data_IF_524356068712
#
_entry.id   IF_524356068712
#
_cell.length_a   1.000
_cell.length_b   1.000
_cell.length_c   1.000
_cell.angle_alpha   90.00
_cell.angle_beta   90.00
_cell.angle_gamma   90.00
#
_symmetry.space_group_name_H-M   'P 1'
#
loop_
_entity.id
_entity.type
_entity.pdbx_description
1 polymer ?
#
# COMPACT_ATOMS: atom_id res chain seq x y z
N UNK A 1 -20.06 -7.28 44.62
CA UNK A 1 -19.23 -6.66 43.44
C UNK A 1 -18.15 -7.85 42.82
N UNK A 2 -17.44 -8.62 44.17
CA UNK A 2 -16.40 -9.82 44.17
C UNK A 2 -16.75 -10.98 43.34
N UNK A 3 -18.03 -11.21 43.65
CA UNK A 3 -18.52 -12.57 42.55
C UNK A 3 -17.90 -12.85 41.29
N UNK A 4 -18.11 -11.80 40.80
CA UNK A 4 -17.85 -11.41 38.96
C UNK A 4 -16.36 -11.33 38.60
N UNK A 5 -15.74 -11.20 40.00
CA UNK A 5 -14.53 -11.06 39.87
C UNK A 5 -13.65 -12.36 39.98
N UNK A 6 -13.73 -13.21 40.65
CA UNK A 6 -13.46 -14.45 40.68
C UNK A 6 -13.65 -15.27 39.77
N UNK A 7 -15.04 -15.24 39.43
CA UNK A 7 -15.11 -16.27 38.25
C UNK A 7 -15.12 -16.52 36.84
N UNK A 8 -14.18 -14.87 37.02
CA UNK A 8 -13.63 -14.18 35.33
C UNK A 8 -12.05 -14.87 35.62
N UNK A 9 -11.35 -14.69 36.93
CA UNK A 9 -9.91 -15.48 37.39
C UNK A 9 -9.67 -16.72 37.62
N UNK A 10 -10.98 -17.32 37.85
CA UNK A 10 -11.23 -19.09 37.59
C UNK A 10 -11.43 -19.44 36.19
N UNK A 11 -11.95 -18.73 35.55
CA UNK A 11 -12.26 -18.72 34.17
C UNK A 11 -10.79 -18.58 33.28
N UNK A 12 -10.19 -17.88 33.59
CA UNK A 12 -9.24 -17.12 33.18
C UNK A 12 -8.03 -18.27 33.61
N UNK A 13 -7.93 -19.09 34.64
CA UNK A 13 -6.98 -20.08 34.88
C UNK A 13 -7.38 -21.30 34.70
N UNK A 14 -8.30 -21.81 34.27
CA UNK A 14 -8.42 -22.86 33.68
C UNK A 14 -8.17 -23.00 32.04
N UNK A 15 -8.62 -22.13 31.77
CA UNK A 15 -8.51 -21.31 29.92
C UNK A 15 -6.75 -21.38 29.92
N UNK A 16 -5.88 -20.81 30.93
CA UNK A 16 -4.63 -20.82 30.62
C UNK A 16 -4.04 -22.22 30.60
N UNK A 17 -4.92 -23.19 31.96
CA UNK A 17 -4.26 -24.63 31.92
C UNK A 17 -4.63 -25.19 30.51
N UNK A 18 -5.84 -25.26 29.95
CA UNK A 18 -6.39 -25.80 28.65
C UNK A 18 -5.31 -25.66 27.64
N UNK A 19 -4.80 -24.22 27.49
CA UNK A 19 -4.10 -23.67 27.06
C UNK A 19 -2.57 -24.08 26.79
N UNK A 20 -2.36 -24.22 27.87
CA UNK A 20 -0.57 -24.96 28.36
C UNK A 20 -0.70 -26.76 27.95
N UNK A 21 -1.54 -27.33 28.65
CA UNK A 21 -1.75 -28.65 28.21
C UNK A 21 -1.83 -29.35 26.74
N UNK A 22 -2.67 -28.38 25.92
CA UNK A 22 -2.83 -28.54 24.77
C UNK A 22 -1.78 -28.09 23.94
N UNK A 23 -0.92 -27.01 24.35
CA UNK A 23 0.53 -25.81 23.60
C UNK A 23 1.41 -27.28 24.38
N UNK A 24 1.75 -28.24 25.00
CA UNK A 24 2.64 -29.01 25.34
C UNK A 24 2.37 -29.95 24.51
N UNK A 25 1.25 -30.40 24.65
CA UNK A 25 0.71 -32.13 23.73
C UNK A 25 1.38 -31.37 22.34
N UNK A 26 0.73 -30.68 21.80
CA UNK A 26 1.10 -30.02 20.30
C UNK A 26 2.69 -30.28 20.22
N UNK A 27 3.70 -29.46 21.07
CA UNK A 27 4.65 -29.44 21.11
C UNK A 27 5.91 -30.86 20.91
N UNK A 28 5.38 -31.70 21.51
CA UNK A 28 5.52 -32.84 21.69
C UNK A 28 4.96 -33.84 20.22
N UNK A 29 4.12 -33.64 20.06
CA UNK A 29 3.81 -33.92 18.58
C UNK A 29 4.43 -33.74 17.51
N UNK A 30 4.84 -32.32 17.46
CA UNK A 30 6.10 -31.62 16.47
C UNK A 30 7.08 -32.41 16.48
N UNK A 31 7.88 -32.67 17.82
CA UNK A 31 8.93 -33.19 18.54
C UNK A 31 9.01 -34.97 17.67
N UNK A 32 7.78 -35.74 18.07
CA UNK A 32 7.24 -37.11 17.28
C UNK A 32 7.41 -37.40 15.70
N UNK A 33 7.13 -36.35 15.08
CA UNK A 33 6.79 -36.26 13.52
C UNK A 33 8.52 -35.94 12.94
N UNK A 34 9.42 -34.68 13.60
CA UNK A 34 9.98 -34.65 13.20
C UNK A 34 11.70 -35.57 13.47
N UNK A 35 11.09 -36.30 14.50
CA UNK A 35 12.32 -37.24 15.15
C UNK A 35 11.91 -38.54 14.24
N UNK A 36 10.65 -39.02 14.37
CA UNK A 36 10.52 -40.10 12.98
C UNK A 36 10.81 -39.43 11.90
N UNK A 37 10.92 -38.63 11.53
CA UNK A 37 11.47 -38.11 9.59
C UNK A 37 12.90 -38.43 10.00
N UNK A 38 13.75 -37.56 10.93
CA UNK A 38 14.78 -37.92 10.82
C UNK A 38 15.81 -39.04 11.13
N UNK A 39 14.63 -40.08 11.60
CA UNK A 39 15.30 -41.63 11.88
C UNK A 39 14.92 -41.99 9.92
N UNK A 40 14.20 -41.37 9.45
CA UNK A 40 14.43 -42.12 8.04
C UNK A 40 12.81 -42.48 7.40
N UNK A 41 11.93 -42.26 8.57
CA UNK A 41 10.14 -42.33 8.36
C UNK A 41 9.86 -41.23 8.13
N UNK A 42 9.28 -40.74 6.47
CA UNK A 42 8.80 -39.50 6.46
C UNK A 42 6.62 -39.82 6.47
N UNK A 43 6.20 -41.04 6.87
CA UNK A 43 5.25 -41.15 7.36
C UNK A 43 4.20 -40.76 8.21
N UNK A 44 4.93 -40.16 9.18
CA UNK A 44 4.35 -39.11 9.82
C UNK A 44 4.11 -37.48 9.82
N UNK A 45 4.92 -37.46 8.82
CA UNK A 45 4.74 -36.08 7.88
C UNK A 45 3.91 -36.16 6.73
N UNK A 46 3.81 -36.97 6.14
CA UNK A 46 2.88 -37.22 4.64
C UNK A 46 1.60 -37.54 5.42
N UNK A 47 1.06 -38.04 6.77
CA UNK A 47 -0.18 -38.00 7.08
C UNK A 47 -0.37 -36.41 7.63
N UNK A 48 0.32 -35.76 8.16
CA UNK A 48 -0.36 -34.14 8.75
C UNK A 48 -0.32 -33.52 7.40
N UNK A 49 0.53 -34.00 6.58
CA UNK A 49 -0.19 -33.31 4.99
C UNK A 49 -0.94 -33.74 3.87
N UNK A 50 -1.29 -34.90 4.09
CA UNK A 50 -2.46 -35.35 3.42
C UNK A 50 -4.04 -34.73 4.60
N UNK A 51 -4.13 -34.76 5.71
CA UNK A 51 -4.91 -34.26 6.35
C UNK A 51 -5.04 -33.15 6.35
N UNK A 52 -3.89 -31.66 6.70
CA UNK A 52 -4.05 -30.65 6.74
C UNK A 52 -4.66 -30.29 4.59
N UNK A 53 -4.49 -30.65 3.38
CA UNK A 53 -4.89 -30.61 2.52
C UNK A 53 -6.47 -31.45 2.43
N UNK A 54 -6.47 -32.52 2.95
CA UNK A 54 -8.25 -32.92 3.32
C UNK A 54 -9.08 -32.22 3.65
N UNK A 55 -8.77 -31.23 5.19
CA UNK A 55 -9.41 -30.44 5.47
C UNK A 55 -9.56 -29.09 4.98
N UNK A 56 -8.10 -28.23 4.28
CA UNK A 56 -8.48 -27.31 3.32
C UNK A 56 -9.71 -27.50 1.87
N UNK A 57 -9.61 -28.81 1.62
CA UNK A 57 -10.47 -29.34 0.37
C UNK A 57 -12.00 -29.23 0.77
N UNK A 58 -12.15 -29.70 2.21
CA UNK A 58 -13.66 -29.68 2.55
C UNK A 58 -14.44 -28.27 3.32
N UNK A 59 -13.69 -27.54 3.45
CA UNK A 59 -13.54 -25.99 3.68
C UNK A 59 -13.88 -25.53 2.72
N UNK A 60 -13.03 -26.09 1.11
CA UNK A 60 -13.42 -25.04 0.03
C UNK A 60 -14.61 -25.48 -0.13
N UNK A 61 -14.95 -26.59 -0.39
CA UNK A 61 -16.70 -26.67 -0.67
C UNK A 61 -17.77 -26.87 -0.42
N UNK A 62 -17.20 -25.97 0.80
CA UNK A 62 -18.73 -25.69 1.72
C UNK A 62 -18.86 -23.94 1.10
N UNK A 63 -19.88 -24.20 0.38
CA UNK A 63 -20.48 -22.38 -0.07
C UNK A 63 -21.23 -21.48 0.72
N UNK A 64 -22.02 -22.22 2.17
CA UNK A 64 -22.23 -21.31 2.82
C UNK A 64 -21.72 -20.96 4.05
N UNK A 65 -22.21 -20.07 4.51
CA UNK A 65 -21.34 -19.55 5.68
C UNK A 65 -22.71 -19.98 6.55
N UNK A 66 -22.04 -21.00 7.62
CA UNK A 66 -22.62 -22.09 8.68
C UNK A 66 -21.63 -22.08 9.55
N UNK A 67 -21.92 -21.60 10.81
CA UNK A 67 -21.24 -22.41 12.48
C UNK A 67 -20.34 -22.80 12.11
N UNK A 68 -20.35 -24.33 11.15
CA UNK A 68 -19.46 -25.31 11.01
C UNK A 68 -18.37 -25.01 9.70
N UNK A 69 -18.59 -24.06 8.85
CA UNK A 69 -17.59 -23.52 8.14
C UNK A 69 -16.63 -22.69 9.14
N UNK A 70 -17.11 -22.22 10.30
CA UNK A 70 -16.31 -20.97 10.91
C UNK A 70 -15.31 -21.86 11.72
N UNK A 71 -16.01 -23.05 12.47
CA UNK A 71 -15.26 -24.05 13.47
C UNK A 71 -14.16 -24.66 12.23
N UNK A 72 -14.39 -25.26 11.04
CA UNK A 72 -13.51 -26.02 9.81
C UNK A 72 -12.53 -24.78 9.49
N UNK A 73 -12.96 -24.18 9.23
CA UNK A 73 -11.53 -22.90 9.15
C UNK A 73 -10.67 -22.30 10.10
N UNK A 74 -10.88 -22.28 11.35
CA UNK A 74 -10.01 -22.66 12.32
C UNK A 74 -9.37 -23.55 12.25
N UNK A 75 -10.06 -24.27 12.48
CA UNK A 75 -9.22 -25.98 12.68
C UNK A 75 -8.10 -26.18 11.26
N UNK A 76 -8.58 -25.51 10.14
CA UNK A 76 -8.06 -25.70 9.09
C UNK A 76 -6.62 -24.62 8.89
N UNK A 77 -6.60 -23.64 9.59
CA UNK A 77 -5.31 -22.57 9.71
C UNK A 77 -4.51 -23.20 11.06
N UNK A 78 -5.03 -23.67 11.59
CA UNK A 78 -4.31 -24.45 12.97
C UNK A 78 -3.78 -25.44 12.48
N UNK A 79 -4.32 -26.72 11.34
CA UNK A 79 -3.62 -27.84 10.78
C UNK A 79 -2.41 -27.04 10.07
N UNK A 80 -2.53 -25.84 9.20
CA UNK A 80 -1.41 -25.43 8.65
C UNK A 80 -0.53 -25.05 9.17
N UNK A 81 -0.99 -23.94 10.28
CA UNK A 81 -0.27 -23.78 11.33
C UNK A 81 1.04 -24.86 11.64
N UNK A 82 0.51 -25.87 12.00
CA UNK A 82 1.34 -27.19 12.30
C UNK A 82 2.14 -27.55 11.65
N UNK A 83 1.77 -27.94 10.44
CA UNK A 83 2.63 -28.13 9.43
C UNK A 83 3.73 -27.22 8.65
N UNK A 84 3.45 -26.55 8.86
CA UNK A 84 4.70 -25.00 8.49
C UNK A 84 5.30 -24.98 9.95
N UNK A 85 5.19 -25.29 11.40
CA UNK A 85 5.79 -25.12 11.88
C UNK A 85 6.94 -26.42 12.07
N UNK A 86 6.26 -27.82 11.83
CA UNK A 86 7.23 -28.90 11.07
C UNK A 86 8.26 -29.00 10.40
N UNK A 87 7.74 -28.16 9.59
CA UNK A 87 8.46 -28.10 8.27
C UNK A 87 10.05 -27.10 8.55
N UNK A 88 9.50 -26.27 9.00
CA UNK A 88 10.26 -25.41 10.30
C UNK A 88 11.62 -26.29 10.95
N UNK A 89 10.96 -27.17 11.79
CA UNK A 89 11.75 -27.68 12.55
C UNK A 89 12.81 -29.25 11.76
N UNK A 90 12.20 -29.73 10.66
CA UNK A 90 12.71 -30.32 10.29
C UNK A 90 13.92 -29.77 9.56
N UNK A 91 13.96 -28.60 8.65
CA UNK A 91 14.77 -27.66 8.02
C UNK A 91 15.80 -26.84 8.71
N UNK A 92 15.39 -26.97 10.32
CA UNK A 92 16.32 -25.97 11.10
C UNK A 92 17.73 -26.31 11.44
N UNK A 93 18.20 -28.08 11.69
CA UNK A 93 19.54 -28.75 11.31
C UNK A 93 20.39 -27.54 10.36
N UNK A 94 20.02 -27.26 9.13
CA UNK A 94 20.41 -27.16 7.84
C UNK A 94 20.68 -25.28 7.95
N UNK A 95 20.49 -24.94 8.87
CA UNK A 95 20.50 -23.44 8.92
C UNK A 95 19.25 -22.62 9.42
N UNK A 96 18.80 -21.32 10.08
CA UNK A 96 17.86 -20.61 10.05
C UNK A 96 16.84 -20.18 8.92
N UNK A 97 18.19 -19.81 7.90
CA UNK A 97 17.77 -19.04 6.61
C UNK A 97 17.08 -20.11 5.89
N UNK A 98 17.38 -21.43 5.63
CA UNK A 98 16.63 -22.58 5.23
C UNK A 98 15.67 -22.94 6.14
N UNK A 99 15.47 -23.43 6.94
CA UNK A 99 14.34 -23.04 8.08
C UNK A 99 13.06 -22.49 7.50
N UNK A 100 13.49 -20.89 7.78
CA UNK A 100 12.17 -20.12 7.47
C UNK A 100 12.06 -20.01 5.66
N UNK A 101 13.18 -20.52 4.58
CA UNK A 101 12.86 -20.51 4.06
C UNK A 101 11.61 -21.77 3.30
N UNK A 102 11.96 -22.67 3.90
CA UNK A 102 11.03 -24.16 3.71
C UNK A 102 9.50 -23.56 4.63
N UNK A 103 9.60 -23.09 5.76
CA UNK A 103 8.44 -22.12 6.06
C UNK A 103 7.81 -21.78 5.56
N UNK A 104 8.24 -20.53 4.69
CA UNK A 104 7.63 -20.01 3.82
C UNK A 104 7.26 -20.34 2.85
N UNK A 105 7.99 -21.46 1.80
CA UNK A 105 7.74 -22.30 0.65
C UNK A 105 6.59 -23.16 1.17
N UNK A 106 6.41 -24.03 2.39
CA UNK A 106 5.29 -24.84 2.90
C UNK A 106 3.67 -23.92 3.07
N UNK A 107 4.33 -22.65 3.89
CA UNK A 107 3.16 -21.93 3.87
C UNK A 107 2.35 -21.28 2.43
N UNK A 108 3.33 -21.19 1.16
CA UNK A 108 2.78 -20.82 -0.01
C UNK A 108 2.20 -21.59 -0.77
N UNK A 109 2.46 -23.54 -0.24
CA UNK A 109 2.16 -23.97 -1.49
C UNK A 109 0.72 -24.87 -0.91
N UNK A 110 0.83 -24.25 0.50
CA UNK A 110 -0.58 -25.50 1.60
C UNK A 110 -1.80 -23.58 0.53
N UNK A 111 -1.48 -22.73 0.86
CA UNK A 111 -2.58 -21.38 0.80
C UNK A 111 -2.84 -21.46 -0.98
N UNK A 112 -1.66 -21.94 -1.93
CA UNK A 112 -2.51 -22.39 -3.05
C UNK A 112 -3.39 -23.75 -3.11
N UNK A 113 -2.93 -24.30 -2.51
CA UNK A 113 -4.08 -25.76 -2.47
C UNK A 113 -5.36 -25.11 -1.64
N UNK A 114 -5.66 -24.25 -0.84
CA UNK A 114 -6.88 -23.70 -0.02
C UNK A 114 -7.30 -23.22 -0.98
N UNK A 115 -6.95 -22.30 -1.42
CA UNK A 115 -7.31 -20.68 -2.81
C UNK A 115 -6.16 -20.19 -3.06
N UNK A 116 -6.34 -20.47 -4.27
CA UNK A 116 -5.65 -20.11 -5.53
C UNK A 116 -5.62 -18.41 -5.59
N UNK A 117 -7.07 -17.72 -5.14
CA UNK A 117 -7.33 -16.19 -5.57
C UNK A 117 -6.57 -15.15 -4.37
N UNK A 118 -6.25 -16.76 -2.97
CA UNK A 118 -5.99 -15.52 -1.75
C UNK A 118 -4.67 -15.28 -1.83
N UNK A 119 -3.71 -16.55 -2.52
CA UNK A 119 -2.09 -15.50 -3.02
C UNK A 119 -2.10 -14.74 -4.14
N UNK A 120 -3.15 -14.49 -5.14
CA UNK A 120 -3.18 -13.67 -6.33
C UNK A 120 -3.22 -12.32 -5.25
N UNK A 121 -4.26 -11.85 -4.40
CA UNK A 121 -3.85 -11.09 -3.79
C UNK A 121 -3.23 -10.59 -3.13
N UNK A 122 -2.11 -11.45 -2.54
CA UNK A 122 -1.12 -11.50 -1.20
C UNK A 122 0.09 -10.98 -2.00
N UNK A 123 0.27 -11.74 -3.51
CA UNK A 123 1.49 -11.71 -3.92
C UNK A 123 1.36 -10.65 -5.09
N UNK A 124 -0.40 -10.17 -5.16
CA UNK A 124 0.00 -8.24 -5.69
C UNK A 124 0.12 -7.23 -4.50
N UNK A 125 0.15 -7.85 -3.25
CA UNK A 125 0.76 -6.81 -2.22
C UNK A 125 2.13 -6.50 -2.11
N UNK A 126 2.47 -7.91 -2.29
CA UNK A 126 4.28 -8.24 -2.27
C UNK A 126 4.94 -7.94 -3.28
N UNK A 127 4.68 -8.05 -4.45
CA UNK A 127 5.06 -7.51 -5.90
C UNK A 127 4.68 -5.82 -5.64
N UNK A 128 5.92 -5.22 -6.06
CA UNK A 128 5.58 -3.65 -6.10
C UNK A 128 4.79 -3.66 -7.07
N UNK A 129 3.95 -2.87 -6.89
CA UNK A 129 2.47 -2.81 -7.89
C UNK A 129 3.30 -1.82 -8.76
N UNK A 130 3.80 -2.47 -10.10
CA UNK A 130 4.85 -1.93 -11.02
C UNK A 130 3.73 -2.64 -12.63
N UNK A 131 2.18 -2.54 -12.51
CA UNK A 131 1.46 -2.88 -13.75
C UNK A 131 -0.13 -2.55 -13.39
N UNK A 132 -0.69 -1.50 -13.53
CA UNK A 132 -1.90 -1.35 -13.73
C UNK A 132 -3.18 -2.50 -13.47
N UNK A 133 -3.94 -1.75 -12.26
CA UNK A 133 -5.23 -2.37 -11.99
C UNK A 133 -5.96 -1.43 -11.40
N UNK A 134 -7.18 -1.22 -11.30
CA UNK A 134 -8.11 0.26 -11.10
C UNK A 134 -8.31 -0.20 -9.74
N UNK A 135 -7.45 0.86 -8.92
CA UNK A 135 -7.77 0.52 -7.03
C UNK A 135 -8.97 1.33 -6.59
N UNK A 136 -10.34 0.53 -7.08
CA UNK A 136 -11.75 1.69 -6.35
C UNK A 136 -11.67 1.51 -5.40
N UNK A 137 -10.99 0.74 -4.77
CA UNK A 137 -11.15 0.30 -3.01
C UNK A 137 -10.50 1.03 -1.79
N UNK A 138 -9.12 1.90 -1.88
CA UNK A 138 -8.24 2.56 -1.39
C UNK A 138 -9.11 3.52 -0.57
N UNK A 139 -10.46 4.03 -0.92
CA UNK A 139 -11.03 4.98 -0.35
C UNK A 139 -12.03 4.61 1.20
N UNK A 140 -11.71 2.93 0.93
CA UNK A 140 -12.58 2.28 2.12
C UNK A 140 -11.64 2.08 3.23
N UNK A 141 -10.60 2.16 2.80
CA UNK A 141 -9.57 2.45 4.53
C UNK A 141 -9.84 3.10 5.37
N UNK A 142 -10.29 2.32 6.56
CA UNK A 142 -9.81 3.54 7.53
C UNK A 142 -8.50 3.96 7.66
N UNK A 143 -8.35 5.33 7.52
CA UNK A 143 -7.06 5.64 7.70
C UNK A 143 -6.51 6.14 9.29
N UNK A 144 -5.95 4.80 10.00
CA UNK A 144 -5.29 5.17 11.64
C UNK A 144 -3.86 6.14 11.34
N UNK A 145 -4.42 7.40 11.50
CA UNK A 145 -2.61 8.65 11.41
C UNK A 145 -2.03 7.85 12.35
N UNK A 146 -0.95 7.52 12.57
CA UNK A 146 0.04 7.43 13.73
C UNK A 146 0.34 6.12 14.18
N UNK A 147 0.25 4.92 13.53
CA UNK A 147 0.43 3.60 13.88
C UNK A 147 1.50 2.74 13.41
N UNK A 148 2.71 4.02 12.73
CA UNK A 148 3.56 3.79 11.67
C UNK A 148 3.51 2.18 10.92
N UNK A 149 2.24 1.61 10.53
CA UNK A 149 1.94 0.48 9.43
C UNK A 149 1.51 1.41 8.25
N UNK A 150 0.76 2.66 8.31
CA UNK A 150 0.89 3.18 6.81
C UNK A 150 2.28 3.49 6.11
N UNK A 151 3.60 3.21 6.90
CA UNK A 151 4.44 3.51 6.11
C UNK A 151 4.54 2.96 4.45
N UNK A 152 3.81 1.88 4.49
CA UNK A 152 3.89 0.97 3.31
C UNK A 152 3.69 1.78 1.92
N UNK A 153 3.14 3.00 2.23
CA UNK A 153 2.05 3.57 1.16
C UNK A 153 3.35 4.91 0.76
N UNK A 154 4.69 5.05 1.66
CA UNK A 154 5.36 6.44 1.53
C UNK A 154 6.50 6.41 1.19
N UNK A 155 7.24 5.65 0.42
CA UNK A 155 8.70 5.45 0.46
C UNK A 155 8.76 6.14 -1.29
N UNK A 156 8.41 6.73 -2.03
CA UNK A 156 8.59 6.77 -3.64
C UNK A 156 9.10 8.25 -3.54
N UNK A 157 8.52 9.07 -2.54
CA UNK A 157 8.47 11.02 -2.63
C UNK A 157 8.93 11.35 -1.46
N UNK A 158 9.78 12.43 -1.72
CA UNK A 158 10.64 13.22 -0.79
C UNK A 158 10.25 14.55 -0.79
N UNK A 159 9.13 14.84 0.51
CA UNK A 159 8.76 15.91 0.66
C UNK A 159 8.95 17.34 1.01
N UNK A 160 8.67 18.59 0.51
CA UNK A 160 9.54 19.71 1.03
C UNK A 160 8.06 21.32 1.30
N UNK A 161 8.26 21.41 2.19
CA UNK A 161 7.20 23.14 2.60
C UNK A 161 8.00 23.60 2.00
N UNK A 162 7.35 24.54 0.61
CA UNK A 162 7.75 25.64 -0.34
C UNK A 162 7.13 26.86 0.77
N UNK A 163 7.60 27.96 0.65
CA UNK A 163 7.41 29.40 1.05
C UNK A 163 6.16 29.53 0.10
N UNK A 164 5.40 30.26 0.18
CA UNK A 164 4.35 30.78 -0.82
C UNK A 164 5.48 32.02 -1.78
N UNK A 165 5.80 32.68 -1.74
CA UNK A 165 6.77 33.85 -1.92
C UNK A 165 8.02 33.01 -2.96
N UNK A 166 8.16 31.81 -2.90
CA UNK A 166 8.90 31.24 -3.57
C UNK A 166 7.99 30.67 -4.57
N UNK A 167 6.78 30.71 -4.74
CA UNK A 167 6.20 29.45 -5.64
C UNK A 167 6.18 30.11 -6.93
N UNK A 168 6.46 31.10 -7.67
CA UNK A 168 6.41 31.80 -8.63
C UNK A 168 8.23 31.07 -9.49
N UNK A 169 9.20 31.19 -8.72
CA UNK A 169 10.56 31.07 -8.94
C UNK A 169 10.39 29.29 -9.22
N UNK A 170 9.66 28.12 -8.62
CA UNK A 170 9.59 26.82 -8.38
C UNK A 170 8.88 26.45 -9.90
N UNK A 171 8.08 27.35 -10.14
CA UNK A 171 7.25 26.99 -11.64
C UNK A 171 8.10 27.58 -12.68
N UNK A 172 8.67 28.94 -12.08
CA UNK A 172 9.80 29.28 -13.49
C UNK A 172 11.01 27.95 -13.75
N UNK A 173 11.28 27.35 -13.00
CA UNK A 173 12.25 26.45 -12.45
C UNK A 173 11.74 24.99 -13.40
N UNK A 174 10.56 24.51 -13.21
CA UNK A 174 9.82 23.77 -13.60
C UNK A 174 9.59 24.18 -15.28
N UNK A 175 9.08 25.26 -15.60
CA UNK A 175 9.23 25.21 -17.14
C UNK A 175 10.34 25.41 -17.76
N UNK A 176 12.26 25.83 -17.05
CA UNK A 176 13.48 26.02 -17.22
C UNK A 176 13.71 24.24 -17.66
N UNK A 177 12.94 23.08 -16.96
CA UNK A 177 13.42 22.13 -16.88
C UNK A 177 12.03 20.76 -16.38
N UNK A 178 11.57 20.58 -17.81
CA UNK A 178 10.84 19.79 -18.17
C UNK A 178 10.98 18.43 -17.62
N UNK A 179 12.07 17.66 -17.29
CA UNK A 179 12.23 16.50 -16.62
C UNK A 179 12.82 16.14 -15.68
N UNK A 180 12.61 17.84 -14.82
CA UNK A 180 12.32 17.61 -13.06
C UNK A 180 11.06 16.43 -12.57
N UNK A 181 12.00 15.60 -12.06
CA UNK A 181 10.99 14.57 -10.99
C UNK A 181 9.86 15.14 -10.30
N UNK A 182 9.82 16.40 -10.08
CA UNK A 182 9.13 17.71 -8.97
C UNK A 182 8.00 17.75 -9.09
N UNK A 183 7.33 17.79 -8.28
CA UNK A 183 5.52 18.46 -8.79
C UNK A 183 5.38 19.27 -7.40
N UNK A 184 4.53 20.46 -7.92
CA UNK A 184 4.17 21.23 -6.58
C UNK A 184 2.79 21.69 -6.24
N UNK A 185 2.31 21.08 -5.44
CA UNK A 185 0.93 21.45 -4.51
C UNK A 185 0.62 22.32 -4.17
N UNK A 186 -0.96 23.22 -3.83
CA UNK A 186 -1.28 24.48 -3.38
C UNK A 186 -2.11 23.70 -2.55
N UNK A 187 -2.33 23.61 -0.82
CA UNK A 187 -3.28 23.77 -0.09
C UNK A 187 -3.34 24.73 0.43
N UNK A 188 -4.39 25.29 1.24
CA UNK A 188 -4.99 26.29 1.70
C UNK A 188 -3.68 26.95 2.74
N UNK A 189 -3.02 26.11 3.44
CA UNK A 189 -2.45 27.03 4.62
C UNK A 189 -0.72 26.03 4.31
N UNK A 190 -0.54 25.61 3.18
CA UNK A 190 0.67 24.73 3.03
C UNK A 190 1.24 24.84 1.27
N UNK A 191 2.25 25.16 0.67
CA UNK A 191 2.76 24.69 -0.63
C UNK A 191 3.90 23.31 -0.49
N UNK A 192 3.59 22.17 -0.87
CA UNK A 192 4.19 21.20 -0.88
C UNK A 192 4.89 20.89 -2.59
N UNK A 193 6.14 20.96 -2.21
CA UNK A 193 7.43 20.31 -3.47
C UNK A 193 6.64 18.57 -3.23
N UNK A 194 6.89 17.81 -3.96
CA UNK A 194 7.05 16.56 -4.08
C UNK A 194 8.29 16.33 -5.21
N UNK A 195 9.04 15.41 -4.87
CA UNK A 195 10.29 15.01 -5.64
C UNK A 195 10.52 13.21 -5.44
N UNK A 196 9.95 12.86 -6.62
CA UNK A 196 10.15 11.54 -7.01
C UNK A 196 11.35 10.47 -6.90
N UNK A 197 11.22 10.12 -5.73
CA UNK A 197 13.08 9.24 -5.67
C UNK A 197 12.85 7.91 -5.81
N UNK A 198 11.69 7.45 -7.04
CA UNK A 198 11.30 6.03 -7.42
C UNK A 198 13.20 5.38 -7.87
N UNK A 199 14.09 5.97 -8.03
CA UNK A 199 14.93 5.54 -8.43
C UNK A 199 16.79 5.60 -8.14
N UNK A 200 16.27 6.98 -7.46
CA UNK A 200 17.89 7.58 -7.23
C UNK A 200 17.84 8.10 -5.24
N UNK A 201 18.24 7.27 -4.45
CA UNK A 201 18.28 8.25 -3.23
C UNK A 201 18.95 9.47 -3.16
N UNK A 202 20.06 9.94 -3.90
CA UNK A 202 20.38 11.03 -3.70
C UNK A 202 19.66 12.55 -5.06
N UNK A 203 18.35 11.86 -5.71
CA UNK A 203 17.78 13.06 -6.42
C UNK A 203 17.07 13.66 -5.26
N UNK A 204 16.68 13.52 -3.97
CA UNK A 204 16.68 14.91 -3.34
C UNK A 204 17.56 16.11 -2.96
N UNK A 205 19.25 15.28 -3.10
CA UNK A 205 20.05 15.94 -2.78
C UNK A 205 20.37 17.49 -3.67
N UNK A 206 20.23 16.56 -4.94
CA UNK A 206 20.39 17.19 -6.47
C UNK A 206 19.50 18.17 -6.56
N UNK A 207 18.01 18.29 -6.69
CA UNK A 207 16.96 19.03 -6.44
C UNK A 207 17.15 19.63 -5.12
N UNK A 208 17.34 19.59 -4.45
CA UNK A 208 17.53 20.30 -3.21
C UNK A 208 18.29 21.47 -3.16
N UNK A 209 19.99 21.20 -4.26
CA UNK A 209 21.24 21.81 -4.34
C UNK A 209 20.70 22.95 -5.48
N UNK A 210 19.89 22.39 -6.34
CA UNK A 210 19.23 22.91 -7.54
C UNK A 210 18.00 24.02 -7.26
N UNK A 211 17.21 24.51 -6.31
CA UNK A 211 16.57 24.96 -5.72
C UNK A 211 17.64 26.08 -4.66
N UNK A 212 18.64 25.71 -3.91
CA UNK A 212 19.12 26.74 -3.42
C UNK A 212 20.21 27.98 -4.56
N UNK A 213 20.46 26.88 -5.63
CA UNK A 213 21.20 27.87 -6.97
C UNK A 213 20.31 28.41 -7.24
N UNK A 214 18.84 28.42 -7.55
CA UNK A 214 18.06 29.35 -7.91
C UNK A 214 17.21 30.56 -6.89
N UNK A 215 17.85 30.64 -5.75
CA UNK A 215 17.57 31.23 -4.84
C UNK A 215 16.41 31.00 -3.99
N UNK A 216 15.98 29.49 -3.81
CA UNK A 216 14.75 29.21 -2.91
C UNK A 216 15.31 28.44 -2.01
N UNK A 217 14.94 29.18 -1.06
CA UNK A 217 15.36 28.49 0.16
C UNK A 217 14.05 27.28 0.98
N UNK A 218 14.89 26.19 1.03
CA UNK A 218 13.97 25.46 1.87
C UNK A 218 14.18 24.89 3.14
N UNK A 219 13.79 24.30 4.22
CA UNK A 219 13.97 24.08 4.65
C UNK A 219 14.31 22.27 5.42
N UNK A 220 15.02 21.86 4.24
CA UNK A 220 15.43 20.73 3.87
C UNK A 220 13.74 19.30 3.74
N UNK A 221 13.90 18.89 4.10
CA UNK A 221 12.92 17.04 4.15
C UNK A 221 11.80 17.17 4.99
N UNK A 222 10.42 17.47 5.12
CA UNK A 222 9.34 17.71 5.96
C UNK A 222 9.42 16.47 6.41
N UNK A 223 8.98 16.66 8.02
CA UNK A 223 9.10 15.20 9.13
C UNK A 223 8.46 14.36 8.65
N UNK A 224 8.65 13.02 9.09
CA UNK A 224 7.39 12.10 8.25
C UNK A 224 6.37 11.88 8.78
N UNK A 225 5.40 12.61 9.49
CA UNK A 225 4.39 12.87 10.30
C UNK A 225 3.35 14.02 8.90
N UNK A 226 4.47 14.81 8.90
CA UNK A 226 3.55 16.13 7.70
C UNK A 226 4.11 15.22 6.05
N UNK A 227 4.63 14.56 6.21
CA UNK A 227 4.64 14.11 4.68
C UNK A 227 3.34 12.76 4.59
N UNK A 228 3.42 12.27 5.61
CA UNK A 228 2.26 11.38 5.50
C UNK A 228 0.91 11.77 5.57
N UNK A 229 0.87 12.83 6.41
CA UNK A 229 -0.67 13.77 6.23
C UNK A 229 -0.61 14.40 4.91
N UNK A 230 0.14 14.86 4.39
CA UNK A 230 0.20 15.74 3.26
C UNK A 230 -0.48 14.62 1.97
N UNK A 231 0.46 13.32 1.97
CA UNK A 231 -0.01 12.15 0.93
C UNK A 231 -1.36 11.89 1.20
N UNK A 232 -1.96 11.74 2.46
CA UNK A 232 -3.13 10.96 2.38
C UNK A 232 -4.46 12.30 2.70
N UNK A 233 -3.93 13.77 1.76
CA UNK A 233 -4.74 14.06 1.81
C UNK A 233 -6.36 14.13 0.63
N UNK A 234 -5.31 13.51 -0.33
CA UNK A 234 -6.95 12.96 -1.20
C UNK A 234 -7.49 11.94 -0.76
N UNK A 235 -7.24 11.20 0.01
CA UNK A 235 -8.09 9.92 1.06
C UNK A 235 -8.99 11.03 1.45
N UNK A 236 -8.87 11.85 2.41
CA UNK A 236 -9.41 12.49 2.88
C UNK A 236 -10.82 13.21 2.42
N UNK A 237 -10.19 13.95 1.29
CA UNK A 237 -10.89 14.72 0.39
C UNK A 237 -12.28 13.77 -0.46
N UNK A 238 -11.92 12.31 -0.87
CA UNK A 238 -12.80 11.68 -0.87
C UNK A 238 -13.81 11.22 0.07
N UNK A 239 -13.29 11.28 1.55
CA UNK A 239 -13.95 10.68 2.63
C UNK A 239 -15.25 12.24 3.19
N UNK A 240 -14.86 13.08 2.03
CA UNK A 240 -15.19 14.70 2.49
C UNK A 240 -16.05 14.88 1.44
N UNK A 241 -16.00 14.33 -0.27
CA UNK A 241 -16.83 14.27 -1.39
C UNK A 241 -16.62 15.25 -2.51
N UNK A 242 -15.08 15.26 -1.90
CA UNK A 242 -14.20 15.43 -3.43
C UNK A 242 -13.76 14.30 -4.23
N UNK A 243 -14.42 13.69 -4.56
CA UNK A 243 -13.57 12.37 -5.36
C UNK A 243 -12.22 12.62 -6.26
N UNK A 244 -11.73 11.74 -6.32
CA UNK A 244 -10.43 11.56 -7.13
C UNK A 244 -11.16 11.63 -8.58
N UNK A 245 -12.09 11.21 -8.65
CA UNK A 245 -12.54 11.55 -10.17
C UNK A 245 -12.80 12.55 -10.93
N UNK A 246 -13.03 14.00 -9.75
CA UNK A 246 -13.25 15.28 -9.77
C UNK A 246 -12.53 15.54 -10.24
N UNK A 247 -11.03 14.97 -10.11
CA UNK A 247 -9.74 16.04 -10.94
C UNK A 247 -10.03 16.46 -12.09
N UNK A 248 -9.44 17.39 -12.53
CA UNK A 248 -9.40 17.68 -14.36
C UNK A 248 -7.95 17.71 -14.33
N UNK A 249 -7.55 17.71 -15.26
CA UNK A 249 -5.96 17.86 -16.13
C UNK A 249 -5.87 19.15 -17.60
N UNK A 250 -5.15 20.39 -17.34
CA UNK A 250 -5.35 21.13 -18.20
C UNK A 250 -3.64 21.14 -18.76
N UNK A 251 -3.69 21.57 -19.73
CA UNK A 251 -2.45 21.37 -20.84
C UNK A 251 -2.17 22.73 -21.55
N UNK A 252 -3.28 23.24 -21.75
CA UNK A 252 -3.40 24.72 -22.49
C UNK A 252 -2.73 25.80 -21.87
N UNK A 253 -1.66 26.22 -22.55
CA UNK A 253 -0.45 27.02 -21.42
C UNK A 253 -1.72 29.17 -21.29
N UNK A 254 -2.69 29.17 -21.74
CA UNK A 254 -3.26 29.88 -21.34
C UNK A 254 -4.11 30.11 -20.45
N UNK A 255 -4.60 28.89 -20.34
CA UNK A 255 -5.39 28.31 -19.27
C UNK A 255 -4.28 27.90 -17.71
N UNK A 256 -3.35 27.44 -18.31
CA UNK A 256 -2.32 27.58 -17.30
C UNK A 256 -1.75 28.55 -16.39
N UNK A 257 -1.41 29.71 -17.48
CA UNK A 257 -1.28 31.07 -17.26
C UNK A 257 -2.28 31.55 -15.97
N UNK A 258 -3.78 31.48 -16.71
CA UNK A 258 -5.29 32.22 -15.24
C UNK A 258 -4.92 31.25 -14.36
N UNK A 259 -4.55 30.04 -14.49
CA UNK A 259 -5.20 29.39 -12.81
C UNK A 259 -3.83 29.48 -11.76
N UNK A 260 -2.11 29.64 -12.99
CA UNK A 260 -1.43 30.01 -11.98
C UNK A 260 -1.61 31.55 -11.10
N UNK A 261 -2.00 32.18 -12.04
CA UNK A 261 -2.66 34.00 -11.24
C UNK A 261 -3.74 33.66 -10.06
N UNK A 262 -4.80 32.74 -9.76
CA UNK A 262 -5.42 31.98 -9.37
C UNK A 262 -4.76 31.40 -8.15
N UNK A 263 -4.23 30.31 -8.13
CA UNK A 263 -3.48 29.57 -7.34
C UNK A 263 -4.75 28.59 -6.55
N UNK A 264 -5.69 28.35 -7.07
CA UNK A 264 -6.70 27.33 -6.63
C UNK A 264 -6.08 26.17 -5.42
N UNK A 265 -7.06 26.27 -4.65
CA UNK A 265 -6.55 24.83 -3.71
C UNK A 265 -6.77 23.64 -4.24
N UNK A 266 -5.76 22.67 -3.86
CA UNK A 266 -5.15 21.30 -4.32
C UNK A 266 -5.20 20.95 -5.54
N UNK A 267 -4.95 22.49 -6.32
CA UNK A 267 -3.80 22.60 -7.77
C UNK A 267 -2.77 21.79 -7.41
N UNK A 268 -2.37 20.86 -8.52
CA UNK A 268 -1.02 20.22 -8.46
C UNK A 268 -0.66 20.54 -9.95
N UNK A 269 1.09 21.18 -9.69
CA UNK A 269 1.74 21.62 -10.74
C UNK A 269 2.66 20.50 -11.40
N UNK A 270 2.60 20.28 -12.54
CA UNK A 270 3.91 19.72 -13.22
C UNK A 270 4.45 19.94 -14.32
N UNK A 271 5.63 19.50 -14.57
CA UNK A 271 6.94 19.66 -15.32
C UNK A 271 6.74 19.05 -16.59
N UNK A 272 6.84 19.21 -17.46
CA UNK A 272 6.02 18.17 -18.53
C UNK A 272 7.19 19.12 -20.13
N UNK A 273 7.53 17.59 -20.65
CA UNK A 273 8.22 18.25 -22.18
C UNK A 273 7.61 19.07 -23.04
N UNK A 274 5.98 18.87 -23.03
CA UNK A 274 5.51 19.86 -23.78
C UNK A 274 4.83 21.18 -23.03
N UNK A 275 5.49 21.39 -22.05
CA UNK A 275 5.41 22.77 -21.14
C UNK A 275 4.91 22.22 -19.82
N UNK A 276 3.81 23.00 -18.79
CA UNK A 276 3.28 22.61 -17.74
C UNK A 276 2.31 22.06 -18.03
N UNK A 277 1.63 21.25 -16.89
CA UNK A 277 0.53 20.50 -16.96
C UNK A 277 0.00 20.94 -15.72
N UNK A 278 -1.28 21.08 -15.51
CA UNK A 278 -2.33 21.27 -13.93
C UNK A 278 -3.27 20.10 -13.96
N UNK A 279 -3.21 19.52 -12.83
CA UNK A 279 -4.35 19.18 -11.95
C UNK A 279 -5.22 20.13 -10.78
N UNK A 280 -6.21 19.74 -11.28
CA UNK A 280 -7.14 20.77 -10.04
C UNK A 280 -8.44 20.05 -10.43
N UNK A 281 -9.60 20.31 -9.11
CA UNK A 281 -10.66 20.24 -8.66
C UNK A 281 -11.35 21.09 -9.95
N UNK A 282 -12.35 20.15 -10.03
CA UNK A 282 -13.26 20.25 -11.34
C UNK A 282 -14.00 21.51 -11.47
N UNK A 283 -14.34 21.64 -9.69
CA UNK A 283 -14.76 23.16 -9.34
C UNK A 283 -14.54 24.43 -9.87
N UNK A 284 -13.24 24.26 -9.81
CA UNK A 284 -12.23 25.61 -9.84
C UNK A 284 -11.72 25.79 -11.38
N UNK A 285 -12.69 24.78 -12.73
CA UNK A 285 -12.48 25.09 -13.50
C UNK A 285 -13.77 24.93 -14.54
N UNK A 286 -14.77 25.37 -13.97
CA UNK A 286 -15.75 25.49 -14.90
C UNK A 286 -15.84 26.15 -15.93
N UNK A 287 -15.98 25.82 -17.22
CA UNK A 287 -16.16 26.16 -18.40
C UNK A 287 -14.38 26.54 -19.19
N UNK A 288 -13.45 25.63 -18.44
CA UNK A 288 -12.28 25.96 -19.01
C UNK A 288 -12.01 24.58 -20.31
N UNK A 289 -11.30 24.72 -21.12
CA UNK A 289 -10.66 23.62 -21.59
C UNK A 289 -9.93 22.53 -21.43
N UNK A 290 -10.76 21.48 -20.19
CA UNK A 290 -10.37 20.39 -19.59
C UNK A 290 -10.06 19.33 -20.33
N UNK A 291 -9.24 18.01 -19.58
CA UNK A 291 -9.10 16.78 -20.13
C UNK A 291 -9.62 15.86 -18.66
N UNK A 292 -10.08 14.53 -19.13
CA UNK A 292 -10.10 14.22 -17.83
C UNK A 292 -9.24 12.82 -17.48
N UNK A 293 -9.11 12.73 -16.42
CA UNK A 293 -8.45 11.20 -15.88
C UNK A 293 -8.80 10.23 -16.89
N UNK A 294 -7.74 9.05 -16.60
CA UNK A 294 -8.32 7.99 -17.70
C UNK A 294 -8.61 7.10 -16.48
N UNK A 295 -10.06 6.61 -16.36
CA UNK A 295 -10.60 5.95 -15.45
C UNK A 295 -9.59 4.68 -14.86
N UNK A 296 -9.02 4.75 -13.36
CA UNK A 296 -8.78 4.06 -12.92
C UNK A 296 -7.02 3.90 -12.44
N UNK A 297 -6.49 5.21 -12.88
CA UNK A 297 -4.96 6.23 -12.64
C UNK A 297 -5.63 7.17 -11.97
N UNK A 298 -6.60 7.42 -11.64
CA UNK A 298 -6.92 8.82 -10.40
C UNK A 298 -6.35 8.02 -9.12
N UNK A 299 -5.66 7.53 -8.60
CA UNK A 299 -4.90 7.35 -7.48
C UNK A 299 -3.36 7.51 -7.65
N UNK A 300 -3.14 7.04 -8.34
CA UNK A 300 -1.44 6.65 -8.96
C UNK A 300 -1.66 7.85 -9.41
N UNK A 301 -1.60 9.11 -9.76
CA UNK A 301 -1.83 10.71 -10.24
C UNK A 301 -2.17 11.28 -8.92
N UNK A 302 -2.42 10.95 -8.11
CA UNK A 302 -3.20 12.40 -7.00
C UNK A 302 -2.19 11.49 -5.77
N UNK A 303 -1.93 10.08 -5.40
CA UNK A 303 -1.01 10.02 -4.23
C UNK A 303 0.37 9.60 -4.80
N UNK A 304 0.39 8.65 -5.75
CA UNK A 304 1.64 8.43 -6.33
C UNK A 304 2.79 8.90 -7.19
N UNK A 305 1.99 10.47 -7.25
CA UNK A 305 2.40 11.35 -8.26
C UNK A 305 3.23 10.77 -9.58
N UNK A 306 2.88 9.61 -10.04
CA UNK A 306 3.09 8.79 -11.65
C UNK A 306 2.65 9.30 -12.57
N UNK A 307 3.52 10.28 -13.05
CA UNK A 307 2.89 10.69 -13.78
C UNK A 307 3.26 10.23 -15.44
N UNK A 308 4.05 9.42 -15.72
CA UNK A 308 4.58 8.17 -16.83
C UNK A 308 3.20 7.74 -16.99
N UNK A 309 2.15 7.45 -16.32
CA UNK A 309 0.48 7.14 -17.05
C UNK A 309 -0.13 7.85 -17.42
N UNK A 310 0.10 9.14 -17.42
CA UNK A 310 -0.51 10.55 -18.02
C UNK A 310 -0.42 10.46 -19.51
N UNK A 311 0.92 10.25 -20.05
CA UNK A 311 1.72 10.40 -21.39
C UNK A 311 1.01 9.20 -22.46
N UNK A 312 -0.41 8.72 -22.36
CA UNK A 312 -1.19 8.05 -23.08
C UNK A 312 -2.56 8.20 -23.57
N UNK A 313 -3.07 9.41 -23.36
CA UNK A 313 -3.46 10.66 -24.10
C UNK A 313 -3.50 11.26 -25.04
N UNK A 314 -2.78 10.42 -26.54
CA UNK A 314 -3.05 11.19 -27.39
C UNK A 314 -4.69 10.94 -28.37
N UNK A 315 -5.24 12.85 -28.17
CA UNK A 315 -6.41 12.59 -29.05
C UNK A 315 -7.51 11.79 -29.04
N UNK A 316 -8.53 12.61 -28.37
CA UNK A 316 -9.98 12.63 -29.02
C UNK A 316 -10.50 13.96 -29.32
N UNK A 317 -9.87 15.18 -29.94
CA UNK A 317 -10.34 15.84 -31.21
C UNK A 317 -11.88 14.92 -31.57
N UNK A 318 -12.60 15.03 -30.45
CA UNK A 318 -14.39 15.15 -31.94
C UNK A 318 -14.21 16.55 -31.57
N UNK A 319 -13.93 16.93 -32.82
CA UNK A 319 -15.08 18.16 -33.37
C UNK A 319 -16.28 18.09 -33.23
N UNK A 320 -16.55 19.31 -32.68
CA UNK A 320 -18.07 19.54 -33.04
C UNK A 320 -18.33 19.67 -34.86
N UNK A 321 -19.11 19.13 -34.89
CA UNK A 321 -19.87 19.18 -36.49
C UNK A 321 -21.35 18.96 -36.47
#
# INVERSE_FOLDING_TARGET
MFGKSIIKLIGLVFAGAIALAGGAELLASVVAVVLAFRMGNPFPLVIVGIVTIGLLRIVKNQTEETPVKMILNIVAYAATGYLVVVAFVIALPYGIVTSIATAITTSVIVSFIGDPSSLMGQFQEFLPTSLGGPISNLSKRVVQTGDGSSFTVNSSNSIINIDPDHRDKVVELMRKRALLPISLTHFEDLDVLFITNKRDRSMFDRVNTLLSTYGIETKGPAPALLSEAVQMIPIIDEQNGLMMKDYRLVRDEKTVEDLLSLWPVRMTIFPTEGGLMVLVPEMEVTGLIVELLKQGYESEVLLHRNFATIKEVKESVESAA
#
